data_IF_162908055351
#
_entry.id   IF_162908055351
#
_cell.length_a   1.000
_cell.length_b   1.000
_cell.length_c   1.000
_cell.angle_alpha   90.00
_cell.angle_beta   90.00
_cell.angle_gamma   90.00
#
_symmetry.space_group_name_H-M   'P 1'
#
loop_
_entity.id
_entity.type
_entity.pdbx_description
1 polymer ?
#
# COMPACT_ATOMS: atom_id res chain seq x y z
N UNK A 1 -12.46 -12.50 -18.02
CA UNK A 1 -12.17 -13.16 -16.85
C UNK A 1 -12.56 -12.73 -15.93
N UNK A 2 -13.54 -13.39 -14.53
CA UNK A 2 -13.94 -13.49 -13.76
C UNK A 2 -13.11 -12.81 -12.65
N UNK A 3 -13.21 -12.00 -11.60
CA UNK A 3 -12.53 -11.72 -10.65
C UNK A 3 -13.00 -12.53 -9.48
N UNK A 4 -11.87 -12.99 -8.58
CA UNK A 4 -12.57 -13.42 -7.74
C UNK A 4 -12.93 -12.86 -6.55
N UNK A 5 -13.88 -12.78 -5.75
CA UNK A 5 -14.59 -12.15 -4.77
C UNK A 5 -13.83 -11.26 -4.07
N UNK A 6 -13.06 -12.68 -3.38
CA UNK A 6 -11.38 -11.44 -2.75
C UNK A 6 -10.85 -10.81 -3.29
N UNK A 7 -10.24 -10.86 -4.88
CA UNK A 7 -9.93 -9.53 -5.43
C UNK A 7 -10.54 -8.33 -5.47
N UNK A 8 -12.07 -8.78 -5.89
CA UNK A 8 -13.24 -7.39 -6.05
C UNK A 8 -13.52 -7.07 -4.65
N UNK A 9 -13.13 -7.49 -3.21
CA UNK A 9 -13.22 -7.07 -2.04
C UNK A 9 -11.83 -5.82 -2.06
N UNK A 10 -10.76 -6.58 -2.00
CA UNK A 10 -10.01 -6.30 -1.76
C UNK A 10 -9.37 -4.72 -2.73
N UNK A 11 -10.00 -4.78 -4.04
CA UNK A 11 -9.96 -3.77 -4.06
C UNK A 11 -10.95 -2.79 -4.04
N UNK A 12 -11.88 -2.80 -3.70
CA UNK A 12 -13.34 -1.48 -3.54
C UNK A 12 -12.66 -1.35 -1.86
N UNK A 13 -12.15 -2.19 -0.93
CA UNK A 13 -11.61 -1.82 -0.22
C UNK A 13 -10.70 -0.76 -0.33
N UNK A 14 -9.65 -1.01 -0.91
CA UNK A 14 -8.24 -0.15 -1.00
C UNK A 14 -8.89 1.04 -2.29
N UNK A 15 -9.88 1.19 -2.72
CA UNK A 15 -10.79 2.40 -3.64
C UNK A 15 -11.20 3.21 -2.20
N UNK A 16 -12.18 3.08 -1.51
CA UNK A 16 -12.89 3.60 -0.73
C UNK A 16 -11.82 4.27 0.46
N UNK A 17 -10.75 3.30 0.85
CA UNK A 17 -9.66 4.10 1.36
C UNK A 17 -9.22 5.30 0.52
N UNK A 18 -8.55 4.88 -0.23
CA UNK A 18 -7.68 6.56 -1.16
C UNK A 18 -8.75 7.15 -1.54
N UNK A 19 -9.49 7.12 -1.84
CA UNK A 19 -11.23 8.57 -1.74
C UNK A 19 -11.34 8.78 -0.32
N UNK A 20 -11.51 8.19 0.72
CA UNK A 20 -11.45 8.55 2.25
C UNK A 20 -9.90 9.54 2.38
N UNK A 21 -9.12 8.79 2.09
CA UNK A 21 -7.54 9.39 2.77
C UNK A 21 -7.39 10.65 1.69
N UNK A 22 -7.94 10.81 0.75
CA UNK A 22 -8.04 11.95 -0.59
C UNK A 22 -9.00 12.91 0.30
N UNK A 23 -9.99 12.67 0.50
CA UNK A 23 -10.94 13.53 0.81
C UNK A 23 -10.58 14.11 2.14
N UNK A 24 -9.78 13.46 3.15
CA UNK A 24 -9.64 13.97 4.51
C UNK A 24 -8.89 14.05 4.79
N UNK A 25 -7.33 13.23 4.24
CA UNK A 25 -5.87 14.02 4.56
C UNK A 25 -5.45 14.55 3.59
N UNK A 26 -6.07 14.80 2.22
CA UNK A 26 -5.28 15.12 1.02
C UNK A 26 -4.26 14.36 0.12
N UNK A 27 -3.40 14.68 -0.85
CA UNK A 27 -2.57 13.85 -1.28
C UNK A 27 -1.72 13.37 -0.60
N UNK A 28 -0.98 13.56 0.20
CA UNK A 28 -0.06 13.09 1.16
C UNK A 28 -0.38 11.56 1.76
N UNK A 29 -2.18 11.93 2.14
CA UNK A 29 -2.55 10.70 3.01
C UNK A 29 -3.14 9.53 2.22
N UNK A 30 -3.56 10.25 1.06
CA UNK A 30 -3.87 9.02 -0.44
C UNK A 30 -2.38 8.33 -0.97
N UNK A 31 -1.49 9.08 -0.69
CA UNK A 31 -0.05 8.33 -1.44
C UNK A 31 0.55 7.25 -0.39
N UNK A 32 -0.03 7.82 1.27
CA UNK A 32 0.53 6.67 2.17
C UNK A 32 -0.47 5.31 1.98
N UNK A 33 -1.89 5.26 1.75
CA UNK A 33 -2.43 4.42 1.77
C UNK A 33 -2.65 3.67 0.29
N UNK A 34 -2.07 4.67 -0.40
CA UNK A 34 -1.78 3.69 -1.88
C UNK A 34 -0.35 2.68 -1.74
N UNK A 35 0.85 3.33 -0.94
CA UNK A 35 1.82 2.36 -0.38
C UNK A 35 1.41 1.71 0.01
N UNK A 36 0.39 1.19 1.11
CA UNK A 36 0.16 0.38 2.44
C UNK A 36 -0.36 -0.37 1.54
N UNK A 37 -1.58 -0.53 0.46
CA UNK A 37 -2.39 -1.03 -0.05
C UNK A 37 -1.48 -1.97 -0.89
N UNK A 38 -0.27 -1.75 -1.41
CA UNK A 38 0.57 -2.51 -2.32
C UNK A 38 0.34 -4.11 -2.13
N UNK A 39 0.62 -4.73 -0.59
CA UNK A 39 0.71 -6.31 -0.15
C UNK A 39 -0.65 -6.49 -0.54
N UNK A 40 -1.62 -5.85 0.04
CA UNK A 40 -3.15 -6.98 0.11
C UNK A 40 -3.52 -7.38 -1.37
N UNK A 41 -2.80 -6.03 -2.26
CA UNK A 41 -2.64 -5.91 -4.00
C UNK A 41 -2.42 -6.95 -4.27
N UNK A 42 -0.92 -6.94 -3.90
CA UNK A 42 -0.01 -7.56 -4.69
C UNK A 42 -0.69 -9.32 -3.97
N UNK A 43 -1.07 -9.49 -2.99
CA UNK A 43 -1.08 -10.94 -2.53
C UNK A 43 -2.51 -11.52 -3.64
N UNK A 44 -3.58 -10.69 -3.44
CA UNK A 44 -4.45 -11.19 -4.32
C UNK A 44 -4.08 -10.65 -5.94
N UNK A 45 -3.56 -10.32 -6.56
CA UNK A 45 -3.17 -10.52 -8.02
C UNK A 45 -1.66 -11.40 -8.18
N UNK A 46 -0.71 -12.05 -7.10
CA UNK A 46 0.21 -12.40 -7.47
C UNK A 46 -0.14 -14.15 -8.50
N UNK A 47 0.63 -14.44 -9.46
CA UNK A 47 0.61 -16.15 -9.39
C UNK A 47 1.50 -16.42 -8.62
N UNK A 48 1.52 -18.08 -8.83
CA UNK A 48 1.93 -19.04 -8.20
C UNK A 48 3.07 -19.15 -7.72
N UNK A 49 4.09 -17.76 -8.09
CA UNK A 49 5.30 -17.59 -8.04
C UNK A 49 5.69 -16.89 -6.78
N UNK A 50 4.38 -16.32 -6.58
CA UNK A 50 4.97 -15.14 -5.20
C UNK A 50 6.07 -14.08 -5.37
N UNK A 51 6.44 -13.89 -6.49
CA UNK A 51 7.41 -12.66 -6.66
C UNK A 51 6.93 -11.40 -6.71
N UNK A 52 5.70 -11.18 -7.05
CA UNK A 52 5.37 -9.70 -7.04
C UNK A 52 4.72 -9.57 -5.45
N UNK A 53 4.04 -10.15 -4.33
CA UNK A 53 4.43 -9.96 -3.36
C UNK A 53 5.01 -10.13 -2.41
N UNK A 54 6.52 -10.24 -2.72
CA UNK A 54 7.81 -10.14 -2.15
C UNK A 54 8.34 -9.02 -2.57
N UNK A 55 7.97 -8.66 -4.16
CA UNK A 55 8.65 -7.26 -4.36
C UNK A 55 7.57 -6.12 -3.49
N UNK A 56 6.67 -5.93 -3.81
CA UNK A 56 5.66 -5.17 -3.33
C UNK A 56 5.80 -5.18 -1.62
N UNK A 57 6.29 -6.22 -0.49
CA UNK A 57 6.13 -5.94 0.33
C UNK A 57 7.98 -5.48 0.58
N UNK A 58 8.29 -5.86 -0.08
CA UNK A 58 9.75 -5.15 0.02
C UNK A 58 9.99 -3.12 -0.32
N UNK A 59 9.42 -3.41 -1.14
CA UNK A 59 8.64 -1.56 -1.60
C UNK A 59 8.36 -0.91 -0.62
N UNK A 60 7.32 -1.55 0.45
CA UNK A 60 6.91 -0.73 1.14
C UNK A 60 7.80 -0.87 2.42
N UNK A 61 8.86 -1.89 2.56
CA UNK A 61 9.39 -1.85 4.05
C UNK A 61 10.57 -1.23 3.33
N UNK A 62 10.85 -0.83 2.72
CA UNK A 62 12.17 -0.02 2.11
C UNK A 62 11.74 1.75 2.37
N UNK A 63 10.49 2.26 1.94
CA UNK A 63 9.71 3.39 2.13
C UNK A 63 9.37 3.78 3.38
N UNK A 64 9.15 2.63 4.27
CA UNK A 64 9.04 2.68 5.74
C UNK A 64 9.70 3.21 6.55
N UNK A 65 10.97 2.34 6.03
CA UNK A 65 12.68 2.53 6.87
C UNK A 65 13.05 4.02 6.27
N UNK A 66 13.04 4.22 4.89
CA UNK A 66 12.94 5.89 4.71
C UNK A 66 12.37 7.21 5.44
N UNK A 67 11.36 7.08 5.81
CA UNK A 67 10.35 7.48 6.30
C UNK A 67 10.70 7.58 7.77
N UNK A 68 10.89 6.45 8.69
CA UNK A 68 11.46 6.16 10.04
C UNK A 68 12.64 7.22 10.51
N UNK A 69 13.69 6.96 9.43
CA UNK A 69 14.99 7.56 9.45
C UNK A 69 14.77 8.87 9.10
N UNK A 70 13.94 9.30 8.48
CA UNK A 70 13.63 10.90 8.04
C UNK A 70 13.13 11.32 9.31
N UNK A 71 11.78 10.75 10.13
CA UNK A 71 11.67 10.77 11.33
C UNK A 71 12.42 11.29 12.54
N UNK A 72 13.16 10.18 12.29
CA UNK A 72 14.42 10.25 13.89
C UNK A 72 15.23 11.32 13.71
N UNK A 73 15.62 11.69 12.46
CA UNK A 73 17.01 12.72 12.30
C UNK A 73 15.92 13.98 12.16
N UNK A 74 14.65 14.20 12.06
CA UNK A 74 13.63 15.05 12.25
C UNK A 74 13.90 15.44 13.86
N UNK A 75 13.36 14.50 14.52
CA UNK A 75 13.59 14.20 16.19
C UNK A 75 15.02 15.20 17.18
N UNK A 76 16.17 14.59 16.36
CA UNK A 76 16.88 14.96 17.12
C UNK A 76 17.23 16.25 16.77
N UNK A 77 16.73 17.23 15.77
CA UNK A 77 16.89 18.16 15.56
C UNK A 77 16.04 18.99 16.50
#
# INVERSE_FOLDING_TARGET
MRLSRARTVTLSCTLVALVVGYGLGGSSVATAVAILALPPVAWAFDNDSGTFLILATLFVVTIGVMVLLIALMALVH
#
